data_IF_724900929558
#
_entry.id   IF_724900929558
#
_cell.length_a   1.000
_cell.length_b   1.000
_cell.length_c   1.000
_cell.angle_alpha   90.00
_cell.angle_beta   90.00
_cell.angle_gamma   90.00
#
_symmetry.space_group_name_H-M   'P 1'
#
loop_
_entity.id
_entity.type
_entity.pdbx_description
1 polymer ?
#
# COMPACT_ATOMS: atom_id res chain seq x y z
N UNK A 1 14.80 -14.03 34.35
CA UNK A 1 13.84 -14.63 34.45
C UNK A 1 12.41 -14.28 33.20
N UNK A 2 12.49 -13.90 32.13
CA UNK A 2 11.43 -13.42 31.65
C UNK A 2 10.85 -13.91 30.04
N UNK A 3 11.98 -15.48 29.81
CA UNK A 3 11.10 -16.17 28.65
C UNK A 3 10.71 -17.07 28.35
N UNK A 4 9.79 -17.46 29.40
CA UNK A 4 9.36 -18.34 29.31
C UNK A 4 7.43 -17.98 28.95
N UNK A 5 6.87 -17.14 29.94
CA UNK A 5 5.74 -16.65 28.94
C UNK A 5 5.54 -16.32 28.05
N UNK A 6 5.98 -15.77 27.32
CA UNK A 6 5.71 -15.59 25.83
C UNK A 6 5.78 -16.23 24.55
N UNK A 7 7.03 -17.72 25.01
CA UNK A 7 6.59 -18.88 23.87
C UNK A 7 5.39 -19.72 24.19
N UNK A 8 5.31 -20.09 25.76
CA UNK A 8 3.81 -20.22 25.53
C UNK A 8 2.04 -19.96 25.10
N UNK A 9 2.35 -18.56 25.15
CA UNK A 9 1.17 -18.14 24.37
C UNK A 9 1.12 -17.95 23.19
N UNK A 10 2.46 -18.21 22.20
CA UNK A 10 2.22 -18.85 20.96
C UNK A 10 2.23 -20.31 20.64
N UNK A 11 2.20 -21.10 21.49
CA UNK A 11 2.14 -22.70 21.41
C UNK A 11 0.66 -22.95 21.59
N UNK A 12 -0.06 -21.84 22.61
CA UNK A 12 -1.49 -22.24 22.81
C UNK A 12 -2.30 -21.95 21.61
N UNK A 13 -2.20 -20.71 20.67
CA UNK A 13 -2.53 -20.31 19.21
C UNK A 13 -2.25 -20.91 18.25
N UNK A 14 -1.07 -22.16 18.31
CA UNK A 14 -0.48 -22.25 16.90
C UNK A 14 -1.12 -23.21 15.98
N UNK A 15 -1.90 -23.78 16.00
CA UNK A 15 -2.75 -24.35 15.86
C UNK A 15 -3.88 -23.35 14.70
N UNK A 16 -4.46 -22.28 15.04
CA UNK A 16 -5.00 -21.44 14.38
C UNK A 16 -4.11 -20.22 13.64
N UNK A 17 -2.79 -20.33 14.12
CA UNK A 17 -1.48 -19.29 13.46
C UNK A 17 -1.79 -20.15 12.21
N UNK A 18 -1.41 -21.72 12.24
CA UNK A 18 -0.94 -22.30 11.31
C UNK A 18 -1.98 -22.51 10.11
N UNK A 19 -3.62 -22.85 10.60
CA UNK A 19 -4.71 -22.39 9.89
C UNK A 19 -4.62 -20.89 8.74
N UNK A 20 -4.37 -19.80 9.71
CA UNK A 20 -4.35 -18.52 9.13
C UNK A 20 -2.78 -18.26 7.96
N UNK A 21 -2.04 -19.17 8.12
CA UNK A 21 -1.09 -19.49 7.13
C UNK A 21 -1.48 -20.26 5.94
N UNK A 22 -1.94 -21.05 5.99
CA UNK A 22 -2.78 -22.15 5.07
C UNK A 22 -3.36 -21.57 4.18
N UNK A 23 -4.32 -20.48 4.83
CA UNK A 23 -5.46 -20.17 4.51
C UNK A 23 -5.19 -18.54 3.26
N UNK A 24 -5.80 -18.40 2.21
CA UNK A 24 -5.73 -16.67 1.65
C UNK A 24 -7.00 -16.33 1.66
N UNK A 25 -8.18 -17.19 2.86
CA UNK A 25 -9.63 -16.73 2.58
C UNK A 25 -10.15 -16.64 3.96
N UNK A 26 -11.67 -16.05 4.12
CA UNK A 26 -11.45 -15.72 5.88
C UNK A 26 -11.93 -17.17 6.14
N UNK A 27 -10.89 -17.48 7.67
CA UNK A 27 -11.25 -18.41 8.40
C UNK A 27 -11.81 -17.89 9.57
N UNK A 28 -12.77 -18.78 9.85
CA UNK A 28 -13.96 -18.82 11.50
C UNK A 28 -14.37 -20.16 12.31
N UNK A 29 -13.53 -19.51 13.58
CA UNK A 29 -13.90 -20.65 14.81
C UNK A 29 -14.64 -20.02 15.66
N UNK A 30 -15.97 -21.30 15.78
CA UNK A 30 -16.61 -21.77 17.20
C UNK A 30 -16.51 -21.84 18.05
N UNK A 31 -16.68 -21.20 18.92
CA UNK A 31 -15.80 -21.05 20.29
C UNK A 31 -16.53 -20.52 21.46
N UNK A 32 -17.17 -21.07 22.25
CA UNK A 32 -17.69 -20.51 23.66
C UNK A 32 -17.21 -18.95 24.25
N UNK A 33 -16.42 -18.98 24.06
CA UNK A 33 -15.29 -17.62 24.81
C UNK A 33 -14.65 -16.97 23.66
N UNK A 34 -15.31 -16.49 22.42
CA UNK A 34 -14.36 -15.85 21.11
C UNK A 34 -14.00 -14.72 21.56
N UNK A 35 -13.85 -13.91 22.59
CA UNK A 35 -13.71 -12.81 23.13
C UNK A 35 -12.16 -13.55 23.70
N UNK A 36 -11.84 -14.90 24.52
CA UNK A 36 -10.74 -15.07 25.33
C UNK A 36 -9.87 -15.72 23.65
N UNK A 37 -10.41 -16.34 23.07
CA UNK A 37 -9.53 -16.71 22.15
C UNK A 37 -9.06 -15.60 20.75
N UNK A 38 -9.71 -14.26 20.39
CA UNK A 38 -9.40 -13.67 19.54
C UNK A 38 -8.41 -12.99 20.53
N UNK A 39 -7.98 -12.57 21.81
CA UNK A 39 -7.42 -11.53 22.26
C UNK A 39 -6.18 -12.99 22.44
N UNK A 40 -5.78 -14.31 22.97
CA UNK A 40 -4.58 -14.88 22.64
C UNK A 40 -4.19 -15.00 21.18
N UNK A 41 -4.60 -15.08 20.26
CA UNK A 41 -4.48 -15.16 18.84
C UNK A 41 -3.31 -14.12 18.79
N UNK A 42 -4.30 -12.33 18.73
CA UNK A 42 -3.52 -11.60 19.25
C UNK A 42 -2.41 -11.26 19.36
N UNK A 43 -2.65 -11.77 20.90
CA UNK A 43 -1.36 -12.15 21.75
C UNK A 43 -0.10 -12.69 20.93
N UNK A 44 -0.35 -14.00 20.72
CA UNK A 44 0.39 -15.03 19.81
C UNK A 44 1.29 -14.21 18.68
N UNK A 45 0.27 -13.24 17.91
CA UNK A 45 1.09 -12.68 16.85
C UNK A 45 2.13 -11.25 17.20
N UNK A 46 2.03 -10.89 18.62
CA UNK A 46 2.39 -10.26 18.82
C UNK A 46 3.76 -10.12 19.50
N UNK A 47 3.75 -11.63 20.38
CA UNK A 47 4.69 -12.12 20.73
C UNK A 47 5.56 -12.64 19.51
N UNK A 48 5.23 -13.34 18.42
CA UNK A 48 5.92 -13.46 17.47
C UNK A 48 6.75 -12.29 16.23
N UNK A 49 5.81 -11.46 16.65
CA UNK A 49 6.95 -10.20 16.01
C UNK A 49 7.95 -9.65 16.99
N UNK A 50 7.82 -10.08 18.08
CA UNK A 50 9.24 -9.59 19.19
C UNK A 50 9.85 -10.81 19.24
N UNK A 51 9.82 -12.13 18.83
CA UNK A 51 10.55 -12.92 18.57
C UNK A 51 11.31 -13.21 17.42
N UNK A 52 10.63 -12.34 15.97
CA UNK A 52 11.27 -12.47 14.71
C UNK A 52 12.62 -11.45 14.78
N UNK A 53 12.33 -10.74 15.06
CA UNK A 53 13.60 -9.27 15.69
C UNK A 53 14.80 -10.44 16.66
N UNK A 54 14.05 -10.86 17.20
CA UNK A 54 15.79 -11.60 18.20
C UNK A 54 16.23 -12.74 17.16
N UNK A 55 17.45 -12.33 16.80
CA UNK A 55 18.48 -12.75 15.97
C UNK A 55 18.85 -14.27 16.40
N UNK A 56 18.99 -14.14 17.66
CA UNK A 56 19.27 -15.85 18.25
C UNK A 56 18.16 -16.66 18.62
N UNK A 57 17.15 -16.14 18.30
CA UNK A 57 15.41 -16.97 19.01
C UNK A 57 15.77 -18.64 17.40
N UNK A 58 15.75 -19.65 18.43
CA UNK A 58 15.00 -21.05 17.66
C UNK A 58 13.58 -21.05 17.02
N UNK A 59 13.81 -21.29 15.91
CA UNK A 59 12.36 -21.00 14.64
C UNK A 59 11.88 -19.54 14.74
N UNK A 60 13.25 -19.13 14.07
CA UNK A 60 12.97 -17.49 13.84
C UNK A 60 11.82 -17.49 12.80
N UNK A 61 12.52 -18.44 11.67
CA UNK A 61 11.68 -17.96 10.33
C UNK A 61 9.93 -18.27 10.45
N UNK A 62 9.75 -19.30 11.30
CA UNK A 62 8.33 -19.51 12.02
C UNK A 62 8.00 -18.21 12.37
N UNK A 63 8.64 -17.75 13.21
CA UNK A 63 8.10 -16.34 14.15
C UNK A 63 7.64 -15.47 13.31
N UNK A 64 8.44 -15.26 11.94
CA UNK A 64 8.18 -14.32 10.79
C UNK A 64 7.29 -14.52 10.03
N UNK A 65 6.76 -15.93 10.13
CA UNK A 65 5.88 -16.01 9.27
C UNK A 65 4.40 -15.83 10.27
N UNK A 66 4.34 -15.72 11.22
CA UNK A 66 3.24 -15.50 12.41
C UNK A 66 3.12 -14.18 12.50
N UNK A 67 4.90 -13.72 12.48
CA UNK A 67 4.69 -11.73 12.45
C UNK A 67 3.60 -11.38 11.26
N UNK A 68 3.83 -11.45 10.23
CA UNK A 68 3.09 -11.38 8.84
C UNK A 68 1.67 -11.44 8.75
N UNK A 69 1.14 -12.39 9.38
CA UNK A 69 -0.28 -12.29 9.77
C UNK A 69 -1.12 -11.45 10.43
N UNK A 70 -0.46 -10.87 10.70
CA UNK A 70 -0.87 -9.36 11.36
C UNK A 70 -1.41 -8.09 10.20
N UNK A 71 -0.54 -8.19 8.92
CA UNK A 71 -0.40 -7.51 7.82
C UNK A 71 -1.83 -8.30 7.06
N UNK A 72 -1.72 -9.21 7.08
CA UNK A 72 -2.48 -10.51 6.23
C UNK A 72 -4.38 -10.03 6.46
N UNK A 73 -4.54 -10.63 8.02
CA UNK A 73 -5.48 -10.76 8.53
C UNK A 73 -5.92 -9.84 9.68
N UNK A 74 -7.49 -9.53 9.82
CA UNK A 74 -8.11 -9.08 10.94
C UNK A 74 -8.55 -10.40 11.66
N UNK A 75 -8.15 -9.95 12.65
CA UNK A 75 -9.09 -11.16 13.86
C UNK A 75 -10.17 -10.44 14.35
N UNK A 76 -11.49 -10.43 14.40
CA UNK A 76 -12.66 -10.40 14.79
C UNK A 76 -13.42 -10.97 15.56
N UNK A 77 -14.43 -10.32 16.65
CA UNK A 77 -15.11 -11.23 17.61
C UNK A 77 -16.40 -10.66 16.97
N UNK A 78 -17.50 -12.20 16.49
CA UNK A 78 -18.70 -12.47 16.52
C UNK A 78 -19.24 -12.94 17.69
N UNK A 79 -20.51 -12.90 17.12
CA UNK A 79 -21.79 -13.90 18.45
C UNK A 79 -21.15 -15.59 18.63
N UNK A 80 -20.43 -16.05 19.22
CA UNK A 80 -19.70 -17.48 19.66
C UNK A 80 -18.76 -17.60 18.65
N UNK A 81 -18.57 -16.52 18.02
CA UNK A 81 -17.14 -17.24 16.65
C UNK A 81 -15.94 -15.95 16.68
N UNK A 82 -15.25 -16.47 16.69
CA UNK A 82 -13.74 -15.52 16.25
C UNK A 82 -13.89 -15.71 14.40
N UNK A 83 -13.65 -14.62 14.14
CA UNK A 83 -13.73 -14.43 12.54
C UNK A 83 -11.90 -13.82 12.28
N UNK A 84 -11.63 -14.44 11.34
CA UNK A 84 -10.06 -13.88 10.53
C UNK A 84 -10.20 -13.86 9.36
N UNK A 85 -10.69 -12.14 9.32
CA UNK A 85 -10.83 -11.78 7.89
C UNK A 85 -9.78 -11.09 7.35
N UNK A 86 -9.32 -12.14 5.73
CA UNK A 86 -8.27 -11.44 4.99
C UNK A 86 -8.45 -9.94 5.52
N UNK A 87 -7.47 -9.08 5.50
CA UNK A 87 -7.50 -7.74 5.59
C UNK A 87 -7.88 -7.63 3.66
N UNK A 88 -8.98 -6.78 3.51
CA UNK A 88 -8.46 -5.89 2.36
C UNK A 88 -7.36 -5.55 1.96
N UNK A 89 -6.40 -5.84 2.02
CA UNK A 89 -5.36 -5.43 0.99
C UNK A 89 -5.70 -5.05 -0.02
N UNK A 90 -6.10 -4.13 -0.45
CA UNK A 90 -5.86 -3.08 -1.08
C UNK A 90 -3.98 -2.97 -1.15
N UNK A 91 -3.43 -4.00 -1.90
CA UNK A 91 -2.47 -4.34 -1.46
C UNK A 91 -1.70 -2.78 -1.03
N UNK A 92 -0.82 -2.92 -0.11
CA UNK A 92 0.25 -1.64 -0.19
C UNK A 92 0.98 -1.92 -1.28
N UNK A 93 0.79 -1.75 -2.35
CA UNK A 93 1.06 -1.08 -3.48
C UNK A 93 2.37 -0.03 -2.68
N UNK A 94 3.52 0.06 -2.32
CA UNK A 94 4.62 0.86 -2.11
C UNK A 94 4.10 2.36 -2.76
N UNK A 95 3.10 3.39 -2.00
CA UNK A 95 2.84 4.97 -2.66
C UNK A 95 2.99 4.81 -4.18
N UNK A 96 1.44 4.44 -4.30
CA UNK A 96 0.70 5.13 -5.09
C UNK A 96 -0.69 4.91 -6.01
N UNK A 97 -1.30 4.88 -4.56
CA UNK A 97 -2.66 4.49 -5.42
C UNK A 97 -2.90 5.92 -6.58
N UNK A 98 -2.50 5.25 -7.36
CA UNK A 98 -2.38 6.76 -8.61
C UNK A 98 -3.75 7.05 -8.82
N UNK A 99 -4.09 8.31 -8.26
CA UNK A 99 -5.51 9.03 -8.08
C UNK A 99 -5.44 9.66 -9.83
N UNK A 100 -5.30 9.14 -10.34
CA UNK A 100 -5.10 10.31 -11.87
C UNK A 100 -6.68 10.97 -11.65
N UNK A 101 -5.49 12.03 -11.47
CA UNK A 101 -6.87 13.12 -11.67
C UNK A 101 -7.09 13.90 -13.03
N UNK A 102 -8.10 13.73 -13.44
CA UNK A 102 -8.61 13.83 -15.00
C UNK A 102 -9.17 15.49 -14.78
N UNK A 103 -8.44 16.31 -15.42
CA UNK A 103 -8.81 17.74 -15.43
C UNK A 103 -9.05 18.38 -16.98
N UNK A 104 -10.29 18.42 -16.92
CA UNK A 104 -10.83 18.66 -18.28
C UNK A 104 -11.23 20.38 -18.40
N UNK A 105 -10.72 20.78 -19.59
CA UNK A 105 -11.54 21.93 -19.92
C UNK A 105 -10.09 23.43 -19.61
N UNK A 106 -9.06 22.46 -19.45
CA UNK A 106 -7.80 23.36 -19.15
C UNK A 106 -6.79 22.91 -20.51
N UNK A 107 -6.17 24.00 -21.30
CA UNK A 107 -5.50 24.18 -22.53
C UNK A 107 -4.72 24.22 -22.46
N UNK A 108 -3.88 25.96 -21.73
CA UNK A 108 -2.92 26.39 -22.26
C UNK A 108 -2.13 26.42 -20.84
N UNK A 109 -0.59 26.56 -20.81
CA UNK A 109 0.33 26.00 -19.96
C UNK A 109 0.16 26.31 -18.46
N UNK A 110 -0.40 28.19 -18.52
CA UNK A 110 -0.45 28.88 -17.55
C UNK A 110 -1.74 27.99 -16.20
N UNK A 111 -3.14 27.50 -17.08
CA UNK A 111 -3.92 26.49 -16.34
C UNK A 111 -3.23 25.37 -16.22
N UNK A 112 -2.63 24.72 -16.87
CA UNK A 112 -1.94 23.12 -16.64
C UNK A 112 -1.04 23.77 -15.12
N UNK A 113 -0.40 24.28 -15.26
CA UNK A 113 0.48 24.76 -14.27
C UNK A 113 -0.10 25.05 -13.11
N UNK A 114 -1.00 26.13 -12.77
CA UNK A 114 -1.90 26.48 -12.13
C UNK A 114 -2.42 25.18 -11.53
N UNK A 115 -3.43 25.01 -11.99
CA UNK A 115 -3.81 23.55 -11.68
C UNK A 115 -3.04 22.10 -10.97
N UNK A 116 -1.97 22.14 -11.69
CA UNK A 116 -0.61 21.42 -10.65
C UNK A 116 -0.29 21.86 -9.56
N UNK A 117 0.04 22.82 -9.27
CA UNK A 117 0.25 23.86 -7.73
C UNK A 117 -0.97 23.68 -7.01
N UNK A 118 -2.70 23.81 -7.69
CA UNK A 118 -3.14 23.84 -6.45
C UNK A 118 -3.71 22.10 -5.83
N UNK A 119 -3.78 21.05 -7.12
CA UNK A 119 -3.96 19.95 -6.83
C UNK A 119 -3.33 19.03 -6.55
N UNK A 120 -1.85 19.10 -6.43
CA UNK A 120 -0.82 18.54 -6.34
C UNK A 120 -0.93 17.24 -6.03
N UNK A 121 -1.54 16.75 -6.84
CA UNK A 121 -1.82 14.78 -7.35
C UNK A 121 -0.52 14.01 -7.89
N UNK A 122 -0.40 13.02 -7.63
CA UNK A 122 0.73 12.44 -7.95
C UNK A 122 0.59 12.66 -9.64
N UNK A 123 -0.37 12.20 -10.35
CA UNK A 123 -0.46 12.21 -11.60
C UNK A 123 -1.95 12.61 -12.17
N UNK A 124 -2.07 13.61 -12.74
CA UNK A 124 -2.62 14.69 -13.53
C UNK A 124 -2.82 14.60 -14.84
N UNK A 125 -3.70 14.57 -15.92
CA UNK A 125 -4.13 13.94 -16.99
C UNK A 125 -5.25 15.57 -17.40
N UNK A 126 -4.46 16.33 -18.50
CA UNK A 126 -4.80 17.06 -19.28
C UNK A 126 -5.64 17.09 -20.64
N UNK A 127 -7.05 16.56 -20.94
CA UNK A 127 -7.49 15.53 -22.39
C UNK A 127 -7.32 16.94 -22.73
N UNK A 128 -8.18 17.95 -22.68
CA UNK A 128 -7.63 19.64 -23.96
C UNK A 128 -6.58 20.44 -23.49
N UNK A 129 -5.53 19.84 -23.25
CA UNK A 129 -3.88 20.45 -23.72
C UNK A 129 -3.47 20.84 -25.04
N UNK A 130 -2.96 21.59 -25.20
CA UNK A 130 -2.30 22.05 -26.36
C UNK A 130 -0.18 21.46 -26.39
N UNK A 131 -0.60 20.54 -27.59
CA UNK A 131 0.81 20.01 -27.66
C UNK A 131 1.67 20.97 -28.47
N UNK A 132 1.32 22.23 -28.19
CA UNK A 132 2.29 23.52 -28.73
C UNK A 132 4.01 23.76 -28.35
N UNK A 133 4.85 23.36 -29.18
CA UNK A 133 6.09 23.42 -28.25
C UNK A 133 6.65 24.18 -27.96
N UNK A 134 6.04 25.78 -27.86
CA UNK A 134 5.92 26.84 -27.17
C UNK A 134 5.53 26.60 -25.36
N UNK A 135 3.83 25.69 -25.11
CA UNK A 135 3.05 25.59 -24.40
C UNK A 135 4.13 24.56 -23.56
N UNK A 136 4.60 23.30 -24.27
CA UNK A 136 5.42 22.32 -23.55
C UNK A 136 6.16 22.56 -22.76
N UNK A 137 7.36 23.38 -23.77
CA UNK A 137 8.66 23.94 -22.83
C UNK A 137 8.50 24.68 -21.57
N UNK A 138 7.48 25.60 -21.42
CA UNK A 138 7.30 26.08 -20.38
C UNK A 138 6.46 24.91 -19.37
N UNK A 139 5.53 24.22 -19.56
CA UNK A 139 5.23 22.95 -18.78
C UNK A 139 6.22 21.96 -18.13
N UNK A 140 7.24 22.00 -18.96
CA UNK A 140 8.50 21.34 -18.70
C UNK A 140 9.49 21.68 -18.06
N UNK A 141 9.81 23.10 -18.33
CA UNK A 141 10.67 23.53 -17.56
C UNK A 141 10.49 24.06 -16.19
N UNK A 142 8.47 23.70 -15.56
CA UNK A 142 8.39 23.86 -14.36
C UNK A 142 8.43 22.54 -13.56
N UNK A 143 8.34 21.54 -14.79
CA UNK A 143 7.93 20.12 -14.22
C UNK A 143 9.04 19.49 -13.48
N UNK A 144 10.20 20.03 -14.63
CA UNK A 144 11.95 19.81 -13.56
C UNK A 144 11.89 20.25 -12.51
N UNK A 145 11.50 21.96 -12.12
CA UNK A 145 11.62 21.97 -10.62
C UNK A 145 10.87 21.66 -9.52
N UNK A 146 10.17 21.18 -9.93
CA UNK A 146 8.63 20.54 -9.33
C UNK A 146 8.48 18.67 -8.92
N UNK A 147 9.92 18.21 -9.56
CA UNK A 147 9.92 16.72 -9.62
C UNK A 147 8.69 16.08 -10.20
N UNK A 148 8.11 16.47 -11.35
CA UNK A 148 6.73 15.96 -12.66
C UNK A 148 7.68 15.43 -13.98
N UNK A 149 7.32 14.91 -14.65
CA UNK A 149 7.55 14.41 -15.77
C UNK A 149 6.24 14.77 -16.39
N UNK A 150 6.44 15.23 -17.72
CA UNK A 150 5.63 15.73 -18.76
C UNK A 150 5.67 14.19 -19.81
N UNK A 151 4.56 14.04 -20.16
CA UNK A 151 4.07 12.92 -21.05
C UNK A 151 3.06 13.52 -22.09
N UNK A 152 3.42 13.60 -23.03
CA UNK A 152 2.65 14.50 -24.42
C UNK A 152 2.03 13.14 -25.34
N UNK A 153 1.02 13.25 -25.48
CA UNK A 153 0.13 11.81 -26.53
C UNK A 153 -0.87 12.89 -27.19
N UNK A 154 -1.48 11.95 -28.53
CA UNK A 154 -2.39 12.58 -29.21
C UNK A 154 -3.65 13.01 -28.39
N UNK A 155 -4.04 12.54 -27.31
CA UNK A 155 -5.51 12.22 -26.20
C UNK A 155 -5.11 13.40 -25.21
N UNK A 156 -3.99 13.98 -25.44
CA UNK A 156 -3.50 15.45 -24.28
C UNK A 156 -2.35 15.17 -23.17
N UNK A 157 -2.08 15.66 -22.17
CA UNK A 157 -1.46 15.87 -21.32
C UNK A 157 -1.22 14.87 -20.22
N UNK A 158 -0.17 14.38 -19.56
CA UNK A 158 -0.07 13.99 -18.73
C UNK A 158 1.60 14.83 -17.73
N UNK A 159 0.76 14.95 -16.53
CA UNK A 159 1.69 15.34 -15.38
C UNK A 159 2.23 13.88 -14.48
N UNK A 160 3.41 13.41 -14.07
CA UNK A 160 3.38 12.35 -13.23
C UNK A 160 5.04 12.77 -12.56
N UNK A 161 4.54 12.04 -11.13
CA UNK A 161 5.70 12.09 -10.08
C UNK A 161 6.68 11.01 -10.21
N UNK A 162 6.14 9.92 -10.61
CA UNK A 162 6.45 8.74 -11.08
C UNK A 162 7.23 8.07 -12.69
N UNK A 163 8.33 8.18 -13.10
CA UNK A 163 9.06 8.01 -14.05
C UNK A 163 8.36 7.49 -14.96
N UNK A 164 8.18 7.93 -16.36
CA UNK A 164 7.65 6.99 -17.34
C UNK A 164 8.28 6.28 -17.95
N UNK A 165 9.44 6.05 -17.89
CA UNK A 165 10.90 6.43 -18.47
C UNK A 165 10.98 6.88 -20.04
N UNK A 166 10.74 5.75 -21.42
CA UNK A 166 10.94 6.49 -22.44
C UNK A 166 9.54 7.30 -22.73
N UNK A 167 8.61 7.37 -22.53
CA UNK A 167 7.73 8.21 -22.87
C UNK A 167 7.61 9.80 -21.82
N UNK A 168 8.57 9.59 -21.81
CA UNK A 168 8.77 11.22 -20.65
C UNK A 168 9.27 11.86 -22.34
N UNK A 169 8.61 13.12 -22.33
CA UNK A 169 8.90 14.18 -23.42
C UNK A 169 9.73 14.73 -22.94
N UNK A 170 10.89 15.26 -23.74
CA UNK A 170 12.14 16.11 -23.49
C UNK A 170 12.27 17.07 -24.80
N UNK A 171 12.48 17.87 -24.45
CA UNK A 171 12.90 19.15 -25.61
C UNK A 171 13.98 18.48 -26.49
N UNK A 172 14.82 17.56 -25.69
CA UNK A 172 16.11 17.42 -26.55
C UNK A 172 15.70 16.19 -27.72
N UNK A 173 14.71 15.86 -28.26
CA UNK A 173 14.43 14.87 -28.73
C UNK A 173 13.31 15.37 -30.02
N UNK A 174 12.72 16.50 -30.30
CA UNK A 174 11.94 16.99 -31.07
C UNK A 174 13.80 17.23 -32.31
#
# INVERSE_FOLDING_TARGET
MGYSKSVKALNRVREYLDQMLASSSQIQWQEDKPHELAFRIREGINVAKQRAKDADSPNRNTFIQYAQLSAKFIVRVGVGVVVAEPRDVMLETPKEAISKQVLPGLSSDMEIVGAAIVHKTPVMFFPDATNEPGDLNVIYAWSQKHSYFLVSSEEGLTLTKTDPGEIAWNPQQQ
#
